data_IF_656664314160
#
_entry.id   IF_656664314160
#
_cell.length_a   1.000
_cell.length_b   1.000
_cell.length_c   1.000
_cell.angle_alpha   90.00
_cell.angle_beta   90.00
_cell.angle_gamma   90.00
#
_symmetry.space_group_name_H-M   'P 1'
#
loop_
_entity.id
_entity.type
_entity.pdbx_description
1 polymer ?
#
# COMPACT_ATOMS: atom_id res chain seq x y z
N UNK A 1 8.45 -25.14 -6.89
CA UNK A 1 7.26 -24.34 -6.85
C UNK A 1 8.16 -22.97 -6.99
N UNK A 2 7.42 -21.82 -7.24
CA UNK A 2 7.53 -20.39 -7.19
C UNK A 2 7.99 -20.34 -6.03
N UNK A 3 8.73 -19.17 -5.89
CA UNK A 3 9.23 -18.65 -3.80
C UNK A 3 8.46 -17.90 -3.86
N UNK A 4 7.59 -17.89 -2.80
CA UNK A 4 6.25 -16.46 -3.15
C UNK A 4 6.73 -15.69 -1.27
N UNK A 5 6.30 -14.97 -1.51
CA UNK A 5 6.82 -14.02 -0.04
C UNK A 5 5.64 -12.57 0.05
N UNK A 6 5.35 -12.58 0.71
CA UNK A 6 4.84 -11.26 1.24
C UNK A 6 4.62 -11.42 2.68
N UNK A 7 5.60 -10.22 2.63
CA UNK A 7 5.55 -9.36 4.07
C UNK A 7 4.30 -8.70 4.79
N UNK A 8 4.46 -8.91 6.17
CA UNK A 8 3.56 -8.73 6.62
C UNK A 8 3.88 -7.42 7.58
N UNK A 9 3.31 -6.53 7.42
CA UNK A 9 4.55 -5.25 8.11
C UNK A 9 3.98 -4.97 9.74
N UNK A 10 4.75 -4.89 10.59
CA UNK A 10 4.25 -5.12 11.82
C UNK A 10 4.79 -3.62 12.89
N UNK A 11 4.45 -2.94 13.55
CA UNK A 11 5.07 -2.22 14.49
C UNK A 11 4.41 -2.90 16.18
N UNK A 12 3.68 -3.85 16.44
CA UNK A 12 3.35 -4.37 17.21
C UNK A 12 3.07 -6.29 17.10
N UNK A 13 2.77 -6.69 18.56
CA UNK A 13 2.59 -8.17 18.17
C UNK A 13 1.34 -8.69 18.06
N UNK A 14 1.05 -9.53 17.30
CA UNK A 14 -0.36 -9.70 16.22
C UNK A 14 -0.17 -11.73 15.85
N UNK A 15 -1.32 -11.81 16.10
CA UNK A 15 -1.45 -13.01 15.97
C UNK A 15 -1.36 -13.25 14.26
N UNK A 16 -0.33 -14.21 13.48
CA UNK A 16 0.79 -14.06 12.00
C UNK A 16 0.04 -15.87 11.68
N UNK A 17 -1.10 -15.82 10.17
CA UNK A 17 -0.95 -17.33 9.62
C UNK A 17 0.04 -17.95 9.73
N UNK A 18 0.33 -19.05 9.56
CA UNK A 18 1.34 -20.47 9.87
C UNK A 18 1.53 -20.59 8.67
N UNK A 19 0.82 -20.34 7.52
CA UNK A 19 1.29 -20.19 6.55
C UNK A 19 2.59 -19.87 5.86
N UNK A 20 3.35 -20.54 5.09
CA UNK A 20 4.93 -19.81 5.17
C UNK A 20 4.67 -18.78 3.84
N UNK A 21 4.12 -18.76 3.04
CA UNK A 21 4.00 -17.34 2.30
C UNK A 21 4.30 -16.61 2.78
N UNK A 22 3.51 -16.16 4.50
CA UNK A 22 3.55 -14.84 4.82
C UNK A 22 4.91 -14.60 5.75
N UNK A 23 5.58 -13.44 5.65
CA UNK A 23 6.94 -13.10 6.21
C UNK A 23 6.87 -12.17 7.36
N UNK A 24 6.56 -12.09 8.32
CA UNK A 24 6.79 -10.81 9.41
C UNK A 24 7.75 -10.27 9.42
N UNK A 25 7.89 -9.06 9.38
CA UNK A 25 8.86 -8.09 9.15
C UNK A 25 8.11 -6.87 10.47
N UNK A 26 9.18 -6.60 10.69
CA UNK A 26 9.24 -5.31 12.00
C UNK A 26 10.02 -4.03 11.69
N UNK A 27 8.99 -2.87 11.22
CA UNK A 27 9.02 -1.76 10.35
C UNK A 27 9.73 -0.49 11.80
N UNK A 28 10.57 0.51 10.94
CA UNK A 28 10.84 1.65 11.60
C UNK A 28 11.64 1.21 13.16
N UNK A 29 12.53 0.44 13.06
CA UNK A 29 13.35 -0.34 13.84
C UNK A 29 12.64 -0.84 15.33
N UNK A 30 11.48 -1.07 15.36
CA UNK A 30 10.64 -1.26 16.71
C UNK A 30 11.10 -2.79 16.99
N UNK A 31 11.71 -3.51 17.69
CA UNK A 31 11.57 -4.64 18.83
C UNK A 31 10.38 -5.28 19.31
N UNK A 32 9.86 -6.21 18.48
CA UNK A 32 8.68 -6.37 19.28
C UNK A 32 8.95 -7.75 20.12
N UNK A 33 8.38 -8.07 21.13
CA UNK A 33 9.20 -9.04 22.24
C UNK A 33 7.92 -10.43 21.77
N UNK A 34 8.79 -11.44 21.48
CA UNK A 34 8.19 -12.65 20.98
C UNK A 34 8.22 -12.79 19.78
N UNK A 35 8.84 -11.66 19.02
CA UNK A 35 9.17 -11.88 17.59
C UNK A 35 10.68 -11.97 17.33
N UNK A 36 11.80 -12.32 17.59
CA UNK A 36 12.77 -12.35 17.45
C UNK A 36 13.16 -13.09 16.30
N UNK A 37 12.43 -13.84 15.53
CA UNK A 37 12.85 -14.78 14.48
C UNK A 37 12.70 -13.85 13.27
N UNK A 38 11.55 -12.98 13.56
CA UNK A 38 10.75 -11.92 12.40
C UNK A 38 11.75 -11.18 12.09
N UNK A 39 12.15 -10.85 10.56
CA UNK A 39 12.33 -9.66 9.55
C UNK A 39 12.32 -8.66 9.66
N UNK A 40 13.53 -8.13 9.98
CA UNK A 40 13.67 -6.58 10.52
C UNK A 40 13.94 -5.37 9.25
N UNK A 41 13.48 -4.60 9.15
CA UNK A 41 13.34 -3.57 7.79
C UNK A 41 14.81 -2.46 7.90
N UNK A 42 15.43 -2.73 9.56
CA UNK A 42 16.86 -1.86 9.45
C UNK A 42 17.72 -2.56 9.42
N UNK A 43 17.98 -3.64 8.93
CA UNK A 43 18.99 -4.62 8.11
C UNK A 43 19.24 -4.48 7.00
N UNK A 44 20.34 -4.30 6.55
CA UNK A 44 20.88 -4.88 4.91
C UNK A 44 20.91 -3.22 4.44
N UNK A 45 20.52 -2.97 3.26
CA UNK A 45 20.27 -2.06 2.21
C UNK A 45 18.23 -1.70 3.24
N UNK A 46 18.41 -0.62 3.43
CA UNK A 46 17.22 0.28 3.77
C UNK A 46 16.74 1.38 4.07
N UNK A 47 15.44 1.90 4.24
CA UNK A 47 15.29 3.07 4.97
C UNK A 47 14.07 3.46 6.18
N UNK A 48 14.28 2.06 7.20
CA UNK A 48 13.89 2.01 8.18
C UNK A 48 13.58 3.30 8.92
N UNK A 49 14.76 3.86 9.30
CA UNK A 49 14.48 5.32 9.89
C UNK A 49 13.42 7.00 8.68
N UNK A 50 13.14 6.17 7.86
CA UNK A 50 11.75 7.20 7.15
C UNK A 50 10.31 6.45 7.70
N UNK A 51 10.59 5.68 8.41
CA UNK A 51 9.57 4.65 8.72
C UNK A 51 7.91 5.57 9.38
N UNK A 52 8.21 6.69 9.73
CA UNK A 52 7.12 7.66 10.23
C UNK A 52 6.43 8.41 9.23
N UNK A 53 7.24 8.98 7.76
CA UNK A 53 6.35 9.26 6.63
C UNK A 53 6.40 8.08 5.14
N UNK A 54 6.86 7.37 5.66
CA UNK A 54 6.79 6.26 4.79
C UNK A 54 6.11 5.07 4.65
N UNK A 55 6.08 4.81 6.25
CA UNK A 55 4.83 3.57 7.06
C UNK A 55 5.68 2.11 6.62
N UNK A 56 4.63 1.43 5.97
CA UNK A 56 4.81 -0.23 5.37
C UNK A 56 5.40 0.11 4.46
N UNK A 57 6.09 0.88 3.73
CA UNK A 57 6.55 1.25 2.48
C UNK A 57 8.30 1.06 3.05
N UNK A 58 8.35 0.95 4.32
CA UNK A 58 10.13 0.88 4.53
C UNK A 58 10.22 -1.02 4.22
N UNK A 59 9.28 -1.21 4.80
CA UNK A 59 9.63 -2.91 4.83
C UNK A 59 9.35 -3.62 3.36
N UNK A 60 8.79 -3.06 2.26
CA UNK A 60 8.97 -2.69 0.58
C UNK A 60 10.16 -2.75 0.29
N UNK A 61 10.43 -1.55 0.21
CA UNK A 61 11.83 -1.43 0.09
C UNK A 61 12.81 -2.40 0.33
N UNK A 62 13.11 -2.80 1.90
CA UNK A 62 13.72 -3.91 2.67
C UNK A 62 13.91 -5.19 1.83
N UNK A 63 12.58 -5.78 1.84
CA UNK A 63 12.27 -7.05 0.63
C UNK A 63 12.67 -6.72 -0.76
N UNK A 64 12.53 -5.44 -1.01
CA UNK A 64 12.79 -4.90 -2.60
C UNK A 64 14.23 -5.41 -2.87
N UNK A 65 15.15 -4.95 -1.79
CA UNK A 65 16.18 -4.61 -1.92
C UNK A 65 17.52 -6.20 -1.11
N UNK A 66 16.54 -6.95 -0.39
CA UNK A 66 17.05 -7.88 0.71
C UNK A 66 16.83 -9.47 0.19
N UNK A 67 15.33 -9.55 -0.23
CA UNK A 67 14.66 -11.05 -0.62
C UNK A 67 15.47 -11.15 -1.80
N UNK A 68 15.32 -12.92 -1.75
CA UNK A 68 15.50 -13.40 -3.45
C UNK A 68 14.38 -13.99 -3.11
N UNK A 69 13.07 -13.96 -4.42
CA UNK A 69 11.75 -14.65 -4.55
C UNK A 69 11.58 -13.91 -5.56
N UNK A 70 10.57 -15.02 -6.35
CA UNK A 70 9.92 -14.91 -7.78
C UNK A 70 8.99 -14.00 -7.82
N UNK A 71 8.01 -13.71 -6.77
CA UNK A 71 7.33 -12.85 -6.25
C UNK A 71 7.19 -12.44 -4.50
N UNK A 72 7.14 -11.27 -5.33
CA UNK A 72 7.43 -10.29 -3.43
C UNK A 72 6.00 -9.69 -3.49
N UNK A 73 5.45 -9.68 -2.10
CA UNK A 73 4.05 -9.08 -1.81
C UNK A 73 4.22 -8.07 -0.47
N UNK A 74 3.52 -7.23 -0.02
CA UNK A 74 3.26 -6.52 0.78
C UNK A 74 1.46 -6.74 1.55
N UNK A 75 1.71 -6.79 2.63
CA UNK A 75 0.11 -6.97 3.65
C UNK A 75 1.04 -6.34 4.74
N UNK A 76 -0.30 -5.96 5.55
CA UNK A 76 -0.32 -5.54 6.96
C UNK A 76 -1.06 -6.64 8.17
N UNK A 77 -0.24 -6.55 9.42
CA UNK A 77 -0.73 -7.17 10.24
C UNK A 77 -2.62 -7.27 10.61
N UNK A 78 -3.24 -6.40 10.25
CA UNK A 78 -4.20 -5.96 10.19
C UNK A 78 -5.01 -6.54 9.01
N UNK A 79 -4.66 -6.78 7.80
CA UNK A 79 -5.22 -6.76 6.58
C UNK A 79 -4.59 -7.66 6.17
N UNK A 80 -5.19 -8.96 5.56
CA UNK A 80 -4.99 -9.68 4.73
C UNK A 80 -5.36 -9.97 3.04
N UNK A 81 -5.05 -10.41 2.34
CA UNK A 81 -5.44 -10.76 1.21
C UNK A 81 -6.76 -12.15 1.96
N UNK A 82 -7.68 -12.29 1.12
CA UNK A 82 -8.65 -13.09 1.84
C UNK A 82 -9.57 -13.97 0.56
N UNK A 83 -9.83 -15.21 1.33
CA UNK A 83 -10.68 -16.37 0.36
C UNK A 83 -11.55 -15.97 0.14
N UNK A 84 -12.28 -16.31 -1.54
CA UNK A 84 -13.18 -16.14 -2.08
C UNK A 84 -14.75 -16.63 -1.03
N UNK A 85 -14.35 -17.19 0.04
CA UNK A 85 -15.84 -18.28 0.37
C UNK A 85 -16.56 -17.22 2.26
N UNK A 86 -17.38 -17.58 2.02
CA UNK A 86 -18.30 -16.49 3.18
C UNK A 86 -18.01 -17.46 4.20
N UNK A 87 -18.42 -16.86 5.40
CA UNK A 87 -18.37 -17.54 6.85
C UNK A 87 -17.19 -17.73 7.70
N UNK A 88 -17.06 -18.04 8.67
CA UNK A 88 -15.73 -17.93 9.59
C UNK A 88 -15.51 -17.18 10.42
N UNK A 89 -14.47 -17.49 11.32
CA UNK A 89 -13.54 -16.37 12.13
C UNK A 89 -12.77 -15.07 10.83
N UNK A 90 -12.62 -14.34 11.08
CA UNK A 90 -11.95 -13.30 10.72
C UNK A 90 -10.67 -13.46 10.12
N UNK A 91 -10.15 -14.21 11.15
CA UNK A 91 -8.15 -14.73 10.80
C UNK A 91 -8.67 -16.12 9.59
N UNK A 92 -9.36 -17.08 10.06
CA UNK A 92 -9.96 -18.11 8.81
C UNK A 92 -10.04 -17.93 7.51
N UNK A 93 -10.19 -16.48 7.56
CA UNK A 93 -10.77 -16.31 6.09
C UNK A 93 -8.94 -14.96 5.31
N UNK A 94 -8.01 -15.94 6.11
CA UNK A 94 -6.61 -14.96 5.13
C UNK A 94 -6.52 -16.09 3.89
N UNK A 95 -6.24 -15.48 2.86
CA UNK A 95 -6.10 -15.99 1.76
C UNK A 95 -5.03 -17.39 1.92
N UNK A 96 -4.68 -18.95 2.45
CA UNK A 96 -3.57 -19.51 2.08
C UNK A 96 -2.62 -19.50 0.55
N UNK A 97 -1.44 -19.59 0.70
CA UNK A 97 -0.33 -19.76 -0.16
C UNK A 97 -1.17 -20.25 -1.75
N UNK A 98 -1.58 -21.66 -1.38
CA UNK A 98 -1.98 -22.37 -2.39
C UNK A 98 -3.09 -21.09 -2.70
N UNK A 99 -4.03 -20.69 -2.56
CA UNK A 99 -5.30 -19.42 -3.04
C UNK A 99 -3.99 -18.30 -3.64
N UNK A 100 -3.09 -18.07 -3.54
CA UNK A 100 -2.36 -16.94 -3.58
C UNK A 100 -1.21 -17.21 -5.02
N UNK A 101 -0.99 -18.63 -5.01
CA UNK A 101 -0.36 -19.36 -5.84
C UNK A 101 -1.64 -19.31 -6.87
N UNK A 102 -2.52 -20.00 -7.03
CA UNK A 102 -4.03 -20.30 -7.52
C UNK A 102 -4.47 -18.24 -8.53
N UNK A 103 -4.13 -17.69 -7.60
CA UNK A 103 -4.75 -15.85 -8.17
C UNK A 103 -3.46 -15.56 -9.49
N UNK A 104 -1.95 -16.12 -9.00
CA UNK A 104 -0.72 -15.61 -9.68
C UNK A 104 -1.01 -17.01 -11.33
N UNK A 105 -1.20 -17.28 -11.36
CA UNK A 105 -1.56 -18.07 -12.30
C UNK A 105 -2.16 -17.60 -13.57
N UNK A 106 -3.15 -16.98 -13.17
CA UNK A 106 -4.16 -15.77 -13.83
C UNK A 106 -3.62 -14.30 -14.21
N UNK A 107 -2.77 -13.67 -13.21
CA UNK A 107 -1.97 -12.66 -13.57
C UNK A 107 -0.84 -12.51 -13.01
N UNK A 108 0.40 -11.87 -13.42
CA UNK A 108 1.58 -11.58 -12.45
C UNK A 108 1.50 -10.69 -11.41
N UNK A 109 0.59 -10.06 -10.92
CA UNK A 109 -0.07 -9.45 -9.69
C UNK A 109 -1.71 -9.40 -9.04
N UNK A 110 -1.54 -9.60 -8.16
CA UNK A 110 -2.26 -9.43 -7.46
C UNK A 110 -2.34 -8.31 -6.76
N UNK A 111 -3.90 -7.65 -6.61
CA UNK A 111 -4.56 -6.26 -5.84
C UNK A 111 -5.37 -6.55 -5.00
N UNK A 112 -5.58 -5.41 -4.41
CA UNK A 112 -7.23 -5.68 -3.26
C UNK A 112 -8.39 -5.46 -4.52
N UNK A 113 -9.10 -5.69 -4.03
CA UNK A 113 -10.26 -5.51 -4.13
C UNK A 113 -10.27 -3.67 -4.44
N UNK A 114 -10.61 -2.78 -5.71
CA UNK A 114 -10.75 -1.79 -5.59
C UNK A 114 -11.67 -1.38 -4.60
N UNK A 115 -11.21 -0.43 -3.54
CA UNK A 115 -12.38 0.49 -2.86
C UNK A 115 -13.18 1.33 -3.25
N UNK A 116 -14.70 1.46 -3.12
CA UNK A 116 -15.44 2.70 -3.87
C UNK A 116 -16.05 3.47 -3.08
N UNK A 117 -15.25 5.06 -3.12
CA UNK A 117 -15.96 6.40 -2.73
C UNK A 117 -16.96 6.97 -3.02
N UNK A 118 -17.75 6.34 -3.73
CA UNK A 118 -18.98 6.66 -4.60
C UNK A 118 -19.05 7.91 -4.74
N UNK A 119 -19.24 9.00 -3.84
CA UNK A 119 -19.61 10.48 -4.13
C UNK A 119 -18.05 11.74 -4.01
N UNK A 120 -17.01 11.01 -3.94
CA UNK A 120 -15.77 11.17 -3.97
C UNK A 120 -14.86 10.90 -4.97
N UNK A 121 -14.03 11.37 -5.92
CA UNK A 121 -13.19 10.86 -6.73
C UNK A 121 -11.40 10.62 -6.19
N UNK A 122 -10.85 10.39 -6.00
CA UNK A 122 -9.55 10.03 -5.47
C UNK A 122 -8.78 11.37 -5.37
N UNK A 123 -9.27 12.45 -6.50
CA UNK A 123 -8.44 13.74 -6.03
C UNK A 123 -9.06 14.17 -4.82
N UNK A 124 -11.10 14.38 -4.64
CA UNK A 124 -11.15 15.16 -4.10
C UNK A 124 -11.23 14.77 -2.24
N UNK A 125 -11.43 12.88 -2.37
CA UNK A 125 -11.47 12.38 -1.07
C UNK A 125 -9.67 12.77 -0.62
N UNK A 126 -8.44 12.74 -1.35
CA UNK A 126 -7.30 13.00 -0.67
C UNK A 126 -7.05 14.44 -0.23
N UNK A 127 -7.40 15.56 -0.70
CA UNK A 127 -7.56 17.05 -0.49
C UNK A 127 -8.31 17.31 0.75
N UNK A 128 -9.61 16.13 0.77
CA UNK A 128 -10.43 16.31 1.80
C UNK A 128 -10.24 15.96 3.36
N UNK A 129 -8.80 14.70 3.12
CA UNK A 129 -8.26 14.44 4.32
C UNK A 129 -6.96 14.60 4.47
N UNK A 130 -6.00 15.04 3.16
CA UNK A 130 -4.78 15.81 3.28
C UNK A 130 -4.72 16.75 2.83
N UNK A 131 -3.48 17.32 2.30
CA UNK A 131 -3.06 18.76 2.12
C UNK A 131 -3.12 18.53 0.26
N UNK A 132 -3.40 19.61 -0.51
CA UNK A 132 -3.50 19.57 -1.72
C UNK A 132 -2.20 19.46 -2.38
N UNK A 133 -1.81 20.12 -1.92
CA UNK A 133 -0.08 20.65 -2.51
C UNK A 133 1.30 19.49 -2.45
N UNK A 134 0.81 18.16 -2.11
CA UNK A 134 1.61 16.97 -1.89
C UNK A 134 0.48 16.53 -3.64
N UNK A 135 -0.16 16.53 -3.99
CA UNK A 135 -0.76 15.86 -5.44
C UNK A 135 -0.25 16.94 -6.42
N UNK A 136 0.14 18.35 -6.28
CA UNK A 136 0.71 19.25 -7.07
C UNK A 136 1.85 18.85 -7.25
N UNK A 137 2.51 18.68 -6.27
CA UNK A 137 3.80 18.36 -5.89
C UNK A 137 4.67 17.17 -6.89
N UNK A 138 3.52 16.23 -6.35
CA UNK A 138 3.67 14.75 -7.48
C UNK A 138 3.63 14.83 -8.86
N UNK A 139 2.27 15.37 -8.96
CA UNK A 139 1.51 15.85 -10.63
C UNK A 139 2.85 16.64 -11.52
N UNK A 140 3.40 17.41 -10.49
CA UNK A 140 4.70 18.69 -11.39
C UNK A 140 6.08 17.45 -11.64
N UNK A 141 6.44 16.28 -10.46
CA UNK A 141 7.28 15.37 -10.70
C UNK A 141 7.72 14.79 -11.68
N UNK A 142 5.69 14.13 -11.79
CA UNK A 142 5.55 13.41 -13.14
C UNK A 142 5.63 14.25 -14.57
N UNK A 143 5.25 15.86 -14.37
CA UNK A 143 5.56 16.33 -16.07
C UNK A 143 7.11 16.49 -15.91
N UNK A 144 7.90 16.61 -14.94
CA UNK A 144 9.58 16.92 -15.45
C UNK A 144 9.88 16.24 -15.34
N UNK A 145 9.79 14.60 -14.97
CA UNK A 145 10.04 13.42 -15.13
C UNK A 145 10.31 11.87 -15.98
N UNK A 146 8.53 12.36 -15.70
CA UNK A 146 7.48 10.84 -16.53
C UNK A 146 6.47 11.28 -17.06
N UNK A 147 6.72 12.67 -18.39
CA UNK A 147 5.42 12.83 -18.84
C UNK A 147 4.53 11.77 -18.93
N UNK A 148 5.15 10.93 -19.45
CA UNK A 148 3.77 9.71 -20.09
C UNK A 148 2.82 9.08 -19.06
N UNK A 149 3.32 9.25 -17.66
CA UNK A 149 2.48 8.82 -16.70
C UNK A 149 1.04 9.90 -16.12
N UNK A 150 1.51 11.00 -16.71
CA UNK A 150 0.31 12.49 -17.02
C UNK A 150 -0.96 12.10 -16.90
N UNK A 151 -1.19 10.89 -18.54
CA UNK A 151 -2.91 10.52 -18.68
C UNK A 151 -3.16 9.61 -17.66
N UNK A 152 -2.46 8.88 -17.15
CA UNK A 152 -3.18 7.84 -16.61
C UNK A 152 -3.37 8.32 -14.79
N UNK A 153 -2.57 9.43 -14.43
CA UNK A 153 -2.66 10.24 -13.02
C UNK A 153 -4.04 10.79 -13.18
N UNK A 154 -3.99 12.03 -14.18
CA UNK A 154 -5.39 12.24 -14.45
C UNK A 154 -6.50 11.44 -14.19
N UNK A 155 -6.51 10.04 -15.36
CA UNK A 155 -7.99 9.11 -14.91
C UNK A 155 -7.99 8.65 -13.63
N UNK A 156 -6.94 8.42 -13.08
CA UNK A 156 -6.88 7.72 -11.42
C UNK A 156 -7.49 8.82 -10.51
N UNK A 157 -7.09 9.99 -10.61
CA UNK A 157 -7.41 10.80 -9.73
C UNK A 157 -8.88 11.51 -10.32
N UNK A 158 -9.31 11.43 -11.34
CA UNK A 158 -10.87 11.55 -11.70
C UNK A 158 -11.74 10.62 -11.16
N UNK A 159 -10.92 8.93 -10.79
CA UNK A 159 -12.57 8.02 -10.42
C UNK A 159 -12.98 8.07 -8.77
N UNK A 160 -13.86 7.50 -8.94
CA UNK A 160 -14.74 7.17 -7.83
C UNK A 160 -14.01 6.19 -6.71
N UNK A 161 -13.22 5.06 -7.09
CA UNK A 161 -12.20 3.70 -6.88
C UNK A 161 -11.03 3.35 -7.46
N UNK A 162 -10.37 2.71 -6.48
CA UNK A 162 -8.93 2.55 -6.49
C UNK A 162 -8.73 1.27 -5.66
N UNK A 163 -7.39 0.90 -5.78
CA UNK A 163 -7.00 -0.13 -5.03
C UNK A 163 -6.08 0.97 -4.13
N UNK A 164 -5.97 0.38 -2.68
CA UNK A 164 -5.84 0.96 -1.72
C UNK A 164 -5.09 0.18 -0.43
N UNK A 165 -4.17 0.43 0.56
CA UNK A 165 -3.34 0.62 1.70
C UNK A 165 -2.12 -0.40 1.19
N UNK A 166 -1.98 -0.05 0.29
CA UNK A 166 -0.04 -0.45 -0.55
C UNK A 166 -0.18 -2.17 -0.38
N UNK A 167 -1.35 -2.64 -0.72
CA UNK A 167 -1.14 -4.34 -0.60
C UNK A 167 -0.99 -4.80 -2.28
N UNK A 168 -0.73 -5.46 -2.21
CA UNK A 168 -0.27 -6.33 -3.83
C UNK A 168 0.44 -7.56 -3.38
N UNK A 169 0.53 -8.55 -4.50
CA UNK A 169 1.75 -9.09 -4.54
C UNK A 169 2.22 -9.43 -6.39
N UNK A 170 3.52 -9.10 -6.76
CA UNK A 170 3.92 -8.82 -7.79
C UNK A 170 5.36 -9.75 -8.10
N UNK A 171 5.65 -10.12 -9.27
CA UNK A 171 6.26 -10.76 -10.29
C UNK A 171 7.63 -10.24 -9.61
N UNK A 172 8.64 -10.58 -9.74
CA UNK A 172 10.19 -9.93 -9.50
C UNK A 172 9.91 -8.48 -10.42
N UNK A 173 10.67 -9.05 -11.71
CA UNK A 173 10.82 -8.71 -12.27
C UNK A 173 9.76 -7.06 -12.94
N UNK A 174 8.32 -7.68 -12.70
CA UNK A 174 7.19 -6.17 -11.91
C UNK A 174 7.27 -5.40 -11.13
N UNK A 175 7.42 -5.85 -10.22
CA UNK A 175 8.05 -5.14 -9.00
C UNK A 175 9.13 -4.45 -8.50
N UNK A 176 10.71 -5.06 -9.43
CA UNK A 176 11.57 -4.26 -9.50
C UNK A 176 11.22 -2.88 -10.16
N UNK A 177 10.99 -2.98 -11.43
CA UNK A 177 10.56 -1.72 -12.37
C UNK A 177 9.23 -0.57 -11.54
N UNK A 178 8.26 -1.43 -10.65
CA UNK A 178 7.49 -0.30 -9.84
C UNK A 178 8.39 0.37 -8.90
N UNK A 179 8.99 -0.75 -8.20
CA UNK A 179 9.50 0.12 -6.85
C UNK A 179 10.89 0.97 -7.50
N UNK A 180 11.45 0.67 -8.55
CA UNK A 180 12.46 1.75 -9.09
C UNK A 180 11.74 3.14 -9.55
N UNK A 181 10.71 3.19 -9.80
CA UNK A 181 9.64 4.15 -10.49
C UNK A 181 9.28 5.00 -9.07
N UNK A 182 8.39 3.97 -8.51
CA UNK A 182 7.89 4.65 -7.44
C UNK A 182 8.80 4.88 -6.11
N UNK A 183 9.95 4.67 -5.70
CA UNK A 183 10.64 5.48 -4.96
C UNK A 183 11.36 6.37 -5.54
N UNK A 184 11.65 6.34 -6.67
CA UNK A 184 12.19 7.39 -7.03
C UNK A 184 11.61 8.85 -7.32
N UNK A 185 10.03 8.25 -8.07
CA UNK A 185 8.61 9.49 -7.42
C UNK A 185 8.82 10.21 -6.30
N UNK A 186 8.56 9.37 -4.81
CA UNK A 186 8.51 9.50 -3.57
C UNK A 186 9.92 10.45 -3.45
N UNK A 187 11.08 10.01 -3.73
CA UNK A 187 12.15 10.73 -3.20
C UNK A 187 12.59 12.16 -3.72
N UNK A 188 11.57 12.48 -4.76
CA UNK A 188 11.66 13.93 -5.51
C UNK A 188 10.39 14.46 -4.74
N UNK A 189 9.83 13.41 -4.51
CA UNK A 189 8.52 14.33 -3.46
C UNK A 189 9.12 14.71 -2.38
N UNK A 190 9.98 14.05 -1.98
CA UNK A 190 10.97 14.22 0.26
C UNK A 190 11.66 15.62 -0.50
N UNK A 191 12.22 16.13 -1.61
CA UNK A 191 12.89 17.68 -1.75
C UNK A 191 11.74 18.86 -2.03
N UNK A 192 10.19 18.34 -1.70
CA UNK A 192 9.57 19.62 -2.21
C UNK A 192 8.19 19.39 -0.95
N UNK A 193 7.96 18.17 0.06
CA UNK A 193 6.91 18.09 1.01
C UNK A 193 7.72 18.01 1.95
N UNK A 194 7.91 19.05 3.03
CA UNK A 194 8.36 19.26 4.18
C UNK A 194 7.45 18.14 5.21
N UNK A 195 7.33 16.64 5.07
CA UNK A 195 6.80 16.08 6.40
C UNK A 195 6.85 16.20 7.69
N UNK A 196 7.72 17.07 7.94
CA UNK A 196 7.74 17.24 9.27
C UNK A 196 7.55 18.56 10.06
N UNK A 197 6.75 19.16 8.96
CA UNK A 197 5.93 19.76 9.43
C UNK A 197 3.99 19.79 9.93
N UNK A 198 4.06 18.80 9.42
CA UNK A 198 2.52 17.72 9.10
C UNK A 198 2.49 17.13 10.69
N UNK A 199 0.97 17.72 11.31
CA UNK A 199 0.52 16.34 12.47
C UNK A 199 1.06 14.56 12.18
N UNK A 200 0.91 13.82 13.06
CA UNK A 200 1.14 12.52 13.25
C UNK A 200 0.54 12.07 11.88
N UNK A 201 -0.70 12.15 11.55
CA UNK A 201 -1.18 11.69 11.11
C UNK A 201 -1.18 11.97 9.37
N UNK A 202 -0.89 12.97 8.90
CA UNK A 202 -0.33 13.48 7.86
C UNK A 202 1.01 13.42 7.34
N UNK A 203 1.71 13.55 8.53
CA UNK A 203 3.46 12.89 8.24
C UNK A 203 3.32 11.80 7.35
N UNK A 204 2.66 11.02 7.48
CA UNK A 204 2.70 9.72 6.50
C UNK A 204 2.40 10.11 5.26
N UNK A 205 2.74 11.12 4.18
CA UNK A 205 2.52 11.49 3.18
C UNK A 205 2.93 10.30 2.21
N UNK A 206 4.12 10.11 2.13
CA UNK A 206 4.90 9.30 1.30
C UNK A 206 3.79 8.27 1.07
N UNK A 207 3.29 7.48 2.33
CA UNK A 207 2.05 6.33 2.36
C UNK A 207 1.25 6.68 1.49
N UNK A 208 0.64 7.80 1.80
CA UNK A 208 -0.68 7.61 1.21
C UNK A 208 -0.54 8.20 -0.40
N UNK A 209 0.59 8.71 -0.49
CA UNK A 209 1.04 8.57 -2.10
C UNK A 209 1.31 8.01 -2.69
N UNK A 210 2.00 7.07 -2.12
CA UNK A 210 2.29 5.46 -3.03
C UNK A 210 0.87 4.94 -3.57
N UNK A 211 0.14 4.83 -2.22
CA UNK A 211 -1.67 4.28 -2.68
C UNK A 211 -2.52 4.59 -4.01
N UNK A 212 -1.98 6.13 -4.64
CA UNK A 212 -2.28 5.91 -5.57
C UNK A 212 -1.70 6.23 -6.28
N UNK A 213 -0.67 6.48 -6.65
CA UNK A 213 0.82 5.70 -7.50
C UNK A 213 0.52 4.58 -8.03
N UNK A 214 0.28 3.56 -7.53
CA UNK A 214 0.01 1.82 -7.65
C UNK A 214 -0.83 2.16 -9.05
N UNK A 215 -2.09 2.41 -9.33
CA UNK A 215 -3.18 2.35 -10.26
C UNK A 215 -2.44 3.10 -11.20
N UNK A 216 -1.64 4.13 -10.57
CA UNK A 216 -1.31 5.24 -12.06
C UNK A 216 0.01 4.72 -12.68
N UNK A 217 0.82 3.87 -11.85
CA UNK A 217 2.00 3.05 -12.71
C UNK A 217 1.47 1.85 -13.11
N UNK A 218 0.24 0.87 -12.69
CA UNK A 218 -0.18 -0.23 -13.53
C UNK A 218 -1.14 0.08 -14.62
N UNK A 219 -1.49 1.29 -14.87
CA UNK A 219 -2.38 1.38 -16.18
C UNK A 219 -1.34 1.98 -17.31
N UNK A 220 -0.46 3.09 -17.10
CA UNK A 220 0.64 3.46 -17.39
C UNK A 220 1.09 2.69 -18.28
N UNK A 221 1.60 1.34 -17.86
CA UNK A 221 2.70 0.17 -17.96
C UNK A 221 1.85 -1.20 -18.76
N UNK A 222 0.62 -0.70 -18.60
CA UNK A 222 -0.70 -1.91 -19.13
C UNK A 222 -0.31 -3.17 -18.45
N UNK A 223 0.04 -3.40 -17.18
CA UNK A 223 -0.11 -4.69 -16.29
C UNK A 223 -0.98 -5.42 -15.67
N UNK A 224 -1.46 -6.82 -16.65
CA UNK A 224 -2.25 -7.21 -16.16
C UNK A 224 -2.15 -8.07 -14.41
N UNK A 225 -3.53 -7.80 -13.96
CA UNK A 225 -3.70 -8.45 -12.42
C UNK A 225 -5.02 -8.87 -12.46
N UNK A 226 -4.73 -9.61 -11.48
CA UNK A 226 -6.35 -10.14 -10.56
C UNK A 226 -6.43 -9.56 -9.37
N UNK A 227 -7.58 -9.77 -8.69
CA UNK A 227 -8.41 -9.16 -7.46
C UNK A 227 -8.48 -10.06 -6.66
N UNK A 228 -8.21 -9.63 -5.82
CA UNK A 228 -8.78 -10.59 -4.01
C UNK A 228 -9.23 -9.60 -3.23
N UNK A 229 -10.34 -10.08 -2.07
CA UNK A 229 -11.00 -9.60 -1.05
C UNK A 229 -9.94 -9.33 0.17
N UNK A 230 -10.24 -8.34 0.72
CA UNK A 230 -9.48 -7.84 1.83
C UNK A 230 -10.07 -7.95 3.37
N UNK A 231 -9.69 -9.00 4.06
CA UNK A 231 -10.05 -9.58 5.31
C UNK A 231 -9.19 -8.14 6.32
N UNK A 232 -9.73 -7.72 6.84
CA UNK A 232 -9.25 -6.97 8.41
C UNK A 232 -9.96 -7.55 9.58
N UNK A 233 -8.59 -7.90 10.23
CA UNK A 233 -8.76 -8.47 11.66
C UNK A 233 -9.35 -7.99 12.49
N UNK A 234 -9.44 -6.03 12.35
CA UNK A 234 -9.54 -5.36 13.37
C UNK A 234 -11.05 -4.75 13.26
N UNK A 235 -11.93 -4.71 13.99
CA UNK A 235 -13.12 -4.11 13.84
C UNK A 235 -13.01 -2.94 13.38
N UNK A 236 -13.58 -2.48 11.80
CA UNK A 236 -13.60 -1.20 10.77
C UNK A 236 -14.83 -0.55 11.24
N UNK A 237 -14.88 0.56 12.58
CA UNK A 237 -16.24 1.33 13.38
C UNK A 237 -16.47 2.04 11.82
N UNK A 238 -17.42 1.30 10.83
CA UNK A 238 -17.47 2.26 9.93
C UNK A 238 -18.84 3.50 10.11
N UNK A 239 -19.31 3.56 11.27
CA UNK A 239 -20.55 3.90 11.38
C UNK A 239 -19.54 5.67 12.00
N UNK A 240 -18.45 5.71 12.50
CA UNK A 240 -17.85 6.56 13.13
C UNK A 240 -17.24 7.03 11.81
N UNK A 241 -16.71 6.13 10.66
CA UNK A 241 -15.52 7.08 9.62
C UNK A 241 -16.56 7.41 8.67
N UNK A 242 -18.37 6.76 8.12
CA UNK A 242 -18.93 7.72 7.82
C UNK A 242 -19.38 8.88 8.18
N UNK A 243 -19.49 9.02 9.36
CA UNK A 243 -19.79 10.30 9.72
C UNK A 243 -18.21 10.98 10.42
N UNK A 244 -17.39 10.81 10.23
CA UNK A 244 -16.32 11.75 9.69
C UNK A 244 -15.96 12.10 8.55
N UNK A 245 -16.45 11.36 7.43
CA UNK A 245 -16.41 11.51 6.26
C UNK A 245 -17.37 12.42 5.86
N UNK A 246 -19.09 12.16 5.94
CA UNK A 246 -19.94 13.54 6.12
C UNK A 246 -19.35 14.79 6.41
N UNK A 247 -18.76 15.23 7.66
CA UNK A 247 -19.09 15.98 8.12
C UNK A 247 -17.12 16.61 7.60
N UNK A 248 -16.54 16.14 7.08
CA UNK A 248 -15.13 16.70 6.29
C UNK A 248 -15.86 17.57 4.85
N UNK A 249 -16.67 16.78 4.31
CA UNK A 249 -17.46 16.87 2.97
C UNK A 249 -18.53 18.44 3.27
N UNK A 250 -19.16 18.35 4.49
CA UNK A 250 -19.79 19.62 4.81
C UNK A 250 -18.83 20.56 5.18
N UNK A 251 -17.77 20.62 5.87
CA UNK A 251 -16.68 21.78 6.14
C UNK A 251 -16.36 22.36 5.18
N UNK A 252 -15.53 21.41 4.28
CA UNK A 252 -15.68 21.79 2.82
C UNK A 252 -15.88 22.88 1.66
N UNK A 253 -17.20 22.65 1.77
CA UNK A 253 -18.40 23.45 1.20
C UNK A 253 -18.82 24.90 2.04
N UNK A 254 -18.33 24.77 2.61
CA UNK A 254 -18.10 26.34 3.29
C UNK A 254 -17.40 27.05 2.87
N UNK A 255 -18.23 28.13 2.02
CA UNK A 255 -16.82 29.20 1.15
C UNK A 255 -16.33 30.20 2.49
#
# INVERSE_FOLDING_TARGET
>A
MENIKLLVAMHKAYCLPEDAVYAPIQVGGVHIPGMENALRDDTGENISNKNRSYCELTALYWGWKNLQADYLGLVHYRRYFARRMPGGRKFDRIASGTEIHAALEKAPVILPKKRNYWIETTYTQYIHAHYKEDLDAVQSILAEKYAAYLPAYAAVMGRTSGHRFNMFVMRRDILDAYCTWMFDVLAEAEKRIDADRYDAYNGRVYGFLAERLLDVWMETNHIAYTELPVVFLENQHWLKKGTAFLSRKIRYRRP
#
